data_IF_280572854373
#
_entry.id   IF_280572854373
#
_cell.length_a   1.000
_cell.length_b   1.000
_cell.length_c   1.000
_cell.angle_alpha   90.00
_cell.angle_beta   90.00
_cell.angle_gamma   90.00
#
_symmetry.space_group_name_H-M   'P 1'
#
loop_
_entity.id
_entity.type
_entity.pdbx_description
1 polymer ?
#
# COMPACT_ATOMS: atom_id res chain seq x y z
N UNK A 1 -21.14 30.39 3.44
CA UNK A 1 -21.69 29.77 4.29
C UNK A 1 -21.12 27.85 4.40
N UNK A 2 -20.18 28.14 4.89
CA UNK A 2 -19.32 26.53 5.23
C UNK A 2 -19.98 26.01 5.82
N UNK A 3 -20.24 24.18 5.30
CA UNK A 3 -20.59 23.23 5.88
C UNK A 3 -19.26 22.23 6.10
N UNK A 4 -18.71 22.21 7.17
CA UNK A 4 -18.10 21.13 7.84
C UNK A 4 -18.89 19.81 8.11
N UNK A 5 -17.56 18.86 8.13
CA UNK A 5 -18.36 17.25 8.63
C UNK A 5 -19.48 16.50 7.58
N UNK A 6 -18.75 14.88 7.46
CA UNK A 6 -18.81 13.98 8.46
C UNK A 6 -17.86 13.10 7.75
N UNK A 7 -16.73 12.38 8.08
CA UNK A 7 -16.05 11.09 8.23
C UNK A 7 -16.50 9.88 9.08
N UNK A 8 -17.91 9.36 8.77
CA UNK A 8 -18.39 7.93 9.39
C UNK A 8 -16.75 6.84 9.40
N UNK A 9 -16.27 6.64 10.63
CA UNK A 9 -15.58 5.63 10.44
C UNK A 9 -16.63 4.75 11.33
N UNK A 10 -16.98 3.86 10.41
CA UNK A 10 -17.14 2.41 11.04
C UNK A 10 -16.28 1.65 12.21
N UNK A 11 -17.06 1.57 13.06
CA UNK A 11 -16.15 1.00 13.91
C UNK A 11 -16.95 -0.57 14.13
N UNK A 12 -15.86 -1.76 14.18
CA UNK A 12 -16.47 -3.01 14.44
C UNK A 12 -15.80 -3.38 15.98
N UNK A 13 -16.90 -3.25 16.47
CA UNK A 13 -17.03 -3.89 18.19
C UNK A 13 -16.23 -4.84 18.13
N UNK A 14 -15.12 -5.62 18.77
CA UNK A 14 -14.93 -6.65 19.05
C UNK A 14 -15.54 -6.63 20.88
N UNK A 15 -16.76 -7.37 21.06
CA UNK A 15 -17.40 -8.22 22.08
C UNK A 15 -16.46 -9.06 22.45
N UNK A 16 -15.68 -9.31 23.70
CA UNK A 16 -15.24 -9.87 24.44
C UNK A 16 -15.84 -10.36 25.06
N UNK A 17 -16.02 -11.86 25.40
CA UNK A 17 -15.91 -12.61 26.46
C UNK A 17 -15.20 -13.09 27.47
N UNK A 18 -15.59 -12.62 28.97
CA UNK A 18 -14.35 -12.99 29.91
C UNK A 18 -14.34 -14.75 30.20
N UNK A 19 -13.42 -15.34 29.25
CA UNK A 19 -12.63 -16.79 29.92
C UNK A 19 -12.00 -16.35 31.12
N UNK A 20 -12.48 -16.60 32.04
CA UNK A 20 -11.39 -16.65 33.25
C UNK A 20 -10.42 -17.52 33.25
N UNK A 21 -9.11 -16.96 32.94
CA UNK A 21 -8.26 -18.20 32.98
C UNK A 21 -7.18 -17.18 33.85
N UNK A 22 -6.98 -18.15 35.21
CA UNK A 22 -5.66 -17.72 35.61
C UNK A 22 -4.23 -18.60 35.43
N UNK A 23 -3.45 -17.16 35.33
CA UNK A 23 -2.10 -17.48 35.16
C UNK A 23 -1.50 -17.12 34.60
N UNK A 24 -0.01 -16.32 34.76
CA UNK A 24 1.11 -16.06 33.97
C UNK A 24 0.59 -14.73 33.10
N UNK A 25 1.02 -13.49 33.67
CA UNK A 25 0.78 -11.73 32.80
C UNK A 25 2.40 -11.97 32.24
N UNK A 26 2.28 -12.62 31.05
CA UNK A 26 2.39 -11.75 30.15
C UNK A 26 1.95 -10.63 29.44
N UNK A 27 2.52 -9.77 29.91
CA UNK A 27 2.43 -8.01 29.47
C UNK A 27 1.62 -8.47 28.00
N UNK A 28 0.47 -8.59 27.44
CA UNK A 28 0.17 -8.40 26.42
C UNK A 28 -0.17 -6.66 26.30
N UNK A 29 0.69 -5.99 25.35
CA UNK A 29 0.83 -4.88 24.68
C UNK A 29 -0.01 -4.78 23.81
N UNK A 30 -1.48 -4.73 24.32
CA UNK A 30 -2.62 -4.63 23.09
C UNK A 30 -1.95 -3.26 22.44
N UNK A 31 -1.22 -3.40 21.14
CA UNK A 31 -1.45 -2.16 20.12
C UNK A 31 -2.52 -1.36 20.48
N UNK A 32 -2.58 0.03 21.02
CA UNK A 32 -3.44 0.73 20.29
C UNK A 32 -3.28 1.05 19.17
N UNK A 33 -4.38 1.14 18.35
CA UNK A 33 -4.64 1.86 17.29
C UNK A 33 -4.59 3.23 17.35
N UNK A 34 -3.88 3.91 16.71
CA UNK A 34 -3.37 5.13 16.60
C UNK A 34 -4.71 6.06 16.25
N UNK A 35 -5.43 6.75 17.39
CA UNK A 35 -6.57 7.54 16.63
C UNK A 35 -6.49 8.48 15.84
N UNK A 36 -5.13 8.88 14.86
CA UNK A 36 -5.32 9.83 13.83
C UNK A 36 -4.11 8.82 13.45
N UNK A 37 -4.47 8.78 11.88
CA UNK A 37 -3.15 8.41 10.95
C UNK A 37 -2.53 9.35 10.76
N UNK A 38 -0.96 9.40 11.53
CA UNK A 38 -0.37 10.83 11.36
C UNK A 38 0.01 11.26 10.04
N UNK A 39 -0.07 12.41 9.44
CA UNK A 39 -0.21 13.27 8.39
C UNK A 39 0.81 14.64 8.18
N UNK A 40 1.91 14.18 9.09
CA UNK A 40 2.88 14.81 8.63
C UNK A 40 3.75 14.41 7.74
N UNK A 41 4.18 15.28 7.16
CA UNK A 41 4.92 14.92 5.29
C UNK A 41 4.30 14.15 4.52
N UNK A 42 3.16 13.99 4.80
CA UNK A 42 2.29 12.88 3.95
C UNK A 42 1.87 14.01 2.77
N UNK A 43 2.46 13.69 1.70
CA UNK A 43 2.76 13.99 0.24
C UNK A 43 1.47 13.75 -0.61
N UNK A 44 0.94 12.59 -0.91
CA UNK A 44 -0.23 12.07 -1.28
C UNK A 44 -1.34 11.15 -0.42
N UNK A 45 -2.47 11.15 -0.67
CA UNK A 45 -3.28 10.51 0.01
C UNK A 45 -4.27 9.94 -1.06
N UNK A 46 -4.62 8.63 -1.07
CA UNK A 46 -5.88 8.19 -2.29
C UNK A 46 -6.33 7.41 -2.03
N UNK A 47 -7.98 7.64 -1.65
CA UNK A 47 -8.95 7.04 -1.73
C UNK A 47 -9.46 6.00 -2.17
N UNK A 48 -9.32 4.50 -2.26
CA UNK A 48 -10.22 3.65 -3.28
C UNK A 48 -11.37 3.46 -2.82
N UNK A 49 -11.82 3.53 -1.81
CA UNK A 49 -13.25 3.18 -1.29
C UNK A 49 -14.46 3.71 -1.82
N UNK A 50 -14.03 4.18 -2.42
CA UNK A 50 -15.45 5.26 -3.78
C UNK A 50 -15.11 5.23 -4.52
N UNK A 51 -15.86 4.71 -5.56
CA UNK A 51 -15.47 5.26 -7.07
C UNK A 51 -16.12 6.93 -7.04
N UNK A 52 -14.89 7.46 -7.92
CA UNK A 52 -15.02 8.52 -8.67
C UNK A 52 -15.98 9.02 -9.35
N UNK A 53 -16.60 10.17 -10.11
CA UNK A 53 -17.79 10.33 -10.74
C UNK A 53 -16.95 9.93 -12.23
N UNK A 54 -15.96 10.35 -12.66
CA UNK A 54 -15.73 9.87 -13.69
C UNK A 54 -14.83 8.41 -14.28
N UNK A 55 -15.30 7.73 -12.70
CA UNK A 55 -14.49 6.47 -12.83
C UNK A 55 -12.83 6.02 -12.59
N UNK A 56 -12.66 6.82 -12.70
CA UNK A 56 -11.30 6.69 -12.82
C UNK A 56 -10.08 8.07 -12.03
N UNK A 57 -10.44 9.51 -12.07
CA UNK A 57 -9.73 10.40 -11.04
C UNK A 57 -9.89 10.06 -9.73
N UNK A 58 -8.89 9.42 -8.80
CA UNK A 58 -8.84 9.54 -7.36
C UNK A 58 -8.14 10.63 -7.38
N UNK A 59 -8.76 12.08 -6.28
CA UNK A 59 -8.64 13.32 -5.60
C UNK A 59 -7.35 12.88 -4.60
N UNK A 60 -6.06 13.48 -4.86
CA UNK A 60 -5.43 13.49 -3.39
C UNK A 60 -6.16 13.98 -2.62
N UNK A 61 -5.91 13.27 -1.09
CA UNK A 61 -6.67 14.37 0.04
C UNK A 61 -5.55 14.21 1.13
N UNK A 62 -4.21 14.34 0.53
CA UNK A 62 -3.56 14.89 1.47
C UNK A 62 -3.85 15.94 2.66
N UNK A 63 -3.64 16.51 3.54
CA UNK A 63 -3.29 17.69 3.78
C UNK A 63 -1.92 18.47 2.94
N UNK A 64 -2.39 19.83 2.52
CA UNK A 64 -1.74 20.87 1.92
C UNK A 64 -1.26 20.27 0.48
N UNK A 65 -2.20 19.13 -0.03
CA UNK A 65 -1.82 17.94 -1.46
C UNK A 65 -1.44 19.43 -2.26
N UNK A 66 -0.03 19.25 -2.45
CA UNK A 66 0.94 20.01 -3.95
C UNK A 66 0.44 19.03 -5.06
N UNK A 67 0.70 18.06 -5.00
CA UNK A 67 0.95 16.80 -5.69
C UNK A 67 -0.58 16.27 -6.14
N UNK A 68 -1.10 16.61 -7.51
CA UNK A 68 -2.35 16.32 -8.26
C UNK A 68 -3.28 14.62 -7.88
N UNK A 69 -4.40 15.07 -8.65
CA UNK A 69 -4.75 13.09 -8.61
C UNK A 69 -3.83 11.89 -9.52
N UNK A 70 -4.79 11.20 -8.60
CA UNK A 70 -3.99 9.73 -9.24
C UNK A 70 -5.22 9.17 -10.42
N UNK A 71 -4.52 8.60 -11.13
CA UNK A 71 -5.59 8.17 -12.31
C UNK A 71 -5.46 6.58 -12.67
N UNK A 72 -6.68 5.57 -12.83
CA UNK A 72 -7.03 4.50 -13.10
C UNK A 72 -6.32 4.54 -14.44
N UNK A 73 -5.89 3.99 -14.93
CA UNK A 73 -6.02 3.34 -16.05
C UNK A 73 -6.53 2.30 -16.45
N UNK A 74 -6.50 2.40 -18.40
CA UNK A 74 -7.53 0.94 -18.68
C UNK A 74 -9.25 0.84 -17.90
N UNK A 75 -9.60 1.93 -17.23
CA UNK A 75 -10.81 2.27 -15.50
C UNK A 75 -11.90 1.63 -16.75
N UNK A 76 -12.47 0.57 -15.68
CA UNK A 76 -14.29 0.53 -16.39
C UNK A 76 -14.70 0.31 -14.63
N UNK A 77 -15.96 0.23 -15.14
CA UNK A 77 -16.99 -0.04 -13.56
C UNK A 77 -16.70 -1.21 -12.73
N UNK A 78 -16.49 -2.20 -13.84
CA UNK A 78 -16.43 -3.43 -13.21
C UNK A 78 -14.90 -3.45 -12.44
N UNK A 79 -14.03 -2.90 -12.10
CA UNK A 79 -13.00 -2.47 -11.29
C UNK A 79 -13.40 -2.41 -9.85
N UNK A 80 -14.53 -1.29 -9.80
CA UNK A 80 -14.90 -0.39 -8.07
C UNK A 80 -15.92 -1.64 -7.73
N UNK A 81 -15.64 -2.19 -6.49
CA UNK A 81 -16.70 -3.61 -5.80
C UNK A 81 -17.60 -2.36 -5.06
N UNK A 82 -17.53 -1.24 -5.10
CA UNK A 82 -18.11 -0.48 -3.94
C UNK A 82 -17.86 -0.01 -2.55
N UNK A 83 -16.49 -0.73 -2.34
CA UNK A 83 -15.35 -1.03 -0.67
C UNK A 83 -13.68 -0.96 -1.28
N UNK A 84 -13.97 -0.83 -2.81
CA UNK A 84 -12.10 -0.53 -3.11
C UNK A 84 -12.48 -1.15 -4.53
N UNK A 85 -11.12 -0.75 -4.98
CA UNK A 85 -10.42 -1.00 -6.74
C UNK A 85 -10.29 -2.16 -6.41
N UNK A 86 -10.42 -3.11 -7.66
CA UNK A 86 -9.89 -4.29 -7.93
C UNK A 86 -9.20 -4.10 -9.42
N UNK A 87 -7.77 -4.63 -8.68
CA UNK A 87 -7.04 -4.44 -10.26
C UNK A 87 -6.30 -5.82 -10.64
N UNK A 88 -6.87 -6.01 -12.03
CA UNK A 88 -6.70 -7.97 -12.59
C UNK A 88 -5.06 -7.66 -12.74
N UNK A 89 -4.14 -6.51 -13.34
CA UNK A 89 -2.77 -6.42 -13.50
C UNK A 89 -2.71 -6.16 -14.77
N UNK A 90 -1.39 -6.04 -15.98
CA UNK A 90 -1.02 -6.33 -16.98
C UNK A 90 0.17 -5.33 -17.22
N UNK A 91 -0.14 -5.46 -18.59
CA UNK A 91 0.88 -4.38 -19.32
C UNK A 91 0.70 -2.88 -19.02
N UNK A 92 1.88 -2.39 -18.76
CA UNK A 92 1.15 -0.40 -19.02
C UNK A 92 0.80 -0.09 -20.38
N UNK A 93 1.31 -0.49 -21.17
CA UNK A 93 1.25 -0.10 -22.45
C UNK A 93 0.08 -1.11 -23.25
N UNK A 94 -0.25 -2.20 -22.17
CA UNK A 94 -1.46 -2.93 -23.09
C UNK A 94 -2.97 -2.56 -22.81
N UNK A 95 -3.62 -3.59 -22.24
CA UNK A 95 -4.93 -3.60 -21.49
C UNK A 95 -5.00 -4.06 -19.94
N UNK A 96 -3.62 -3.70 -19.78
CA UNK A 96 -3.27 -4.32 -17.84
C UNK A 96 -4.31 -2.72 -16.86
N UNK A 97 -5.12 -3.49 -16.12
CA UNK A 97 -5.18 -2.25 -15.28
C UNK A 97 -4.38 -1.28 -13.95
N UNK A 98 -4.26 -0.63 -13.69
CA UNK A 98 -3.35 -0.16 -12.96
C UNK A 98 -3.35 1.61 -12.39
N UNK A 99 -2.97 1.46 -11.29
CA UNK A 99 -3.06 3.45 -11.13
C UNK A 99 -1.67 4.33 -11.38
N UNK A 100 -2.08 4.90 -12.23
CA UNK A 100 -1.47 6.26 -12.73
C UNK A 100 -0.76 7.26 -11.30
N UNK A 101 0.27 7.10 -10.57
CA UNK A 101 0.24 8.30 -9.58
C UNK A 101 0.78 9.33 -10.35
N UNK A 102 0.77 11.16 -9.48
CA UNK A 102 1.30 12.21 -9.99
C UNK A 102 3.17 11.62 -10.18
N UNK A 103 3.28 12.49 -11.20
CA UNK A 103 4.94 12.71 -11.86
C UNK A 103 5.33 13.27 -10.97
N UNK A 104 7.02 12.67 -10.38
CA UNK A 104 8.12 13.23 -9.71
C UNK A 104 7.22 13.66 -8.16
N UNK A 105 6.38 12.39 -7.63
CA UNK A 105 5.74 12.16 -6.06
C UNK A 105 6.70 12.18 -5.20
N UNK A 106 8.13 11.69 -5.84
CA UNK A 106 9.01 11.78 -4.55
C UNK A 106 10.62 12.20 -5.04
N UNK A 107 10.30 13.34 -6.03
CA UNK A 107 11.55 14.22 -6.40
C UNK A 107 11.97 14.87 -5.28
N UNK A 108 13.50 14.75 -5.32
CA UNK A 108 14.22 15.14 -3.99
C UNK A 108 14.38 14.65 -3.07
N UNK A 109 13.13 13.62 -2.43
CA UNK A 109 13.05 13.12 -1.17
C UNK A 109 14.37 12.03 -0.98
N UNK A 110 14.69 11.89 0.49
CA UNK A 110 16.19 11.17 0.50
C UNK A 110 15.65 10.11 1.29
N UNK A 111 14.26 9.92 2.11
CA UNK A 111 13.53 8.78 2.44
C UNK A 111 12.05 9.15 1.68
N UNK A 112 11.12 7.96 2.03
CA UNK A 112 10.17 7.65 1.41
C UNK A 112 9.69 6.23 2.34
N UNK A 113 7.81 6.88 3.13
CA UNK A 113 7.12 5.61 3.29
C UNK A 113 6.05 5.46 2.41
N UNK A 114 5.54 4.33 1.93
CA UNK A 114 4.33 4.21 0.98
C UNK A 114 3.52 3.13 2.07
N UNK A 115 2.36 3.19 2.69
CA UNK A 115 1.82 2.34 2.67
C UNK A 115 0.42 2.35 2.08
N UNK A 116 -0.16 0.81 1.80
CA UNK A 116 -1.52 0.40 0.84
C UNK A 116 -1.57 -0.40 1.97
N UNK A 117 -3.13 -0.14 1.53
CA UNK A 117 -4.17 -1.21 2.13
C UNK A 117 -4.01 -2.20 1.03
N UNK A 118 -4.31 -3.76 1.32
CA UNK A 118 -4.80 -4.38 -0.11
C UNK A 118 -4.94 -5.82 0.55
N UNK A 119 -6.26 -6.10 -0.44
CA UNK A 119 -6.24 -7.81 0.07
C UNK A 119 -6.10 -8.78 -1.44
N UNK A 120 -4.39 -9.51 -1.02
CA UNK A 120 -4.05 -9.67 -2.78
C UNK A 120 -4.81 -11.29 -2.82
N UNK A 121 -5.42 -11.32 -4.06
CA UNK A 121 -5.77 -12.61 -4.48
C UNK A 121 -4.90 -13.60 -4.45
N UNK A 122 -5.16 -15.40 -4.05
CA UNK A 122 -4.28 -16.39 -3.78
C UNK A 122 -3.34 -16.28 -5.03
N UNK A 123 -3.93 -16.29 -6.64
CA UNK A 123 -3.10 -16.45 -8.00
C UNK A 123 -2.12 -15.22 -7.94
N UNK A 124 -2.10 -14.01 -7.47
CA UNK A 124 -1.39 -13.29 -7.12
C UNK A 124 -0.08 -13.30 -6.68
N UNK A 125 -0.12 -13.94 -5.27
CA UNK A 125 0.92 -14.64 -4.55
C UNK A 125 1.75 -15.30 -5.53
N UNK A 126 1.62 -15.96 -6.55
CA UNK A 126 2.33 -16.91 -7.19
C UNK A 126 3.10 -16.03 -8.57
N UNK A 127 2.75 -14.93 -8.68
CA UNK A 127 2.71 -14.32 -9.50
C UNK A 127 3.66 -13.21 -9.78
N UNK A 128 4.50 -12.82 -10.66
CA UNK A 128 5.43 -11.62 -10.55
C UNK A 128 4.48 -10.01 -10.44
N UNK A 129 4.97 -8.97 -9.95
CA UNK A 129 4.02 -7.93 -9.84
C UNK A 129 4.32 -7.29 -9.07
N UNK A 130 3.73 -5.92 -8.69
CA UNK A 130 4.50 -4.58 -8.47
C UNK A 130 2.74 -4.26 -7.38
N UNK A 131 3.32 -3.94 -6.68
CA UNK A 131 2.33 -2.93 -5.39
C UNK A 131 2.22 -2.00 -5.93
N UNK A 132 3.56 -1.38 -5.87
CA UNK A 132 3.62 0.14 -6.37
C UNK A 132 4.87 -0.44 -7.05
N UNK A 133 5.06 0.93 -8.32
CA UNK A 133 6.72 1.19 -8.88
C UNK A 133 6.47 2.39 -9.01
N UNK A 134 7.98 3.12 -7.95
CA UNK A 134 7.92 4.65 -8.23
C UNK A 134 9.55 5.02 -8.37
N UNK A 135 9.90 5.55 -9.68
CA UNK A 135 11.15 5.50 -10.34
C UNK A 135 10.82 6.48 -11.63
N UNK A 136 12.39 6.08 -12.69
CA UNK A 136 12.32 6.76 -13.73
C UNK A 136 11.38 5.83 -14.82
N UNK A 137 10.98 6.15 -15.92
CA UNK A 137 10.06 5.35 -16.94
C UNK A 137 10.57 4.64 -17.41
N UNK A 138 12.64 3.94 -17.39
CA UNK A 138 13.29 3.12 -17.59
C UNK A 138 13.55 2.19 -16.88
N UNK A 139 13.44 1.18 -16.22
CA UNK A 139 13.98 0.22 -15.28
C UNK A 139 15.49 -0.12 -15.11
N UNK A 140 16.64 1.09 -15.98
CA UNK A 140 17.74 0.21 -15.89
C UNK A 140 18.37 1.79 -14.67
N UNK A 141 18.05 2.89 -14.55
CA UNK A 141 18.39 3.33 -13.39
C UNK A 141 18.17 3.13 -12.34
N UNK A 142 16.50 3.71 -11.80
CA UNK A 142 16.39 4.15 -10.66
C UNK A 142 14.65 3.22 -10.55
N UNK A 143 14.38 2.81 -9.64
CA UNK A 143 13.25 2.48 -8.85
C UNK A 143 13.03 2.08 -7.38
N UNK A 144 11.35 2.36 -6.88
CA UNK A 144 11.41 1.35 -5.89
C UNK A 144 9.72 1.05 -6.45
N UNK A 145 9.78 -0.50 -5.97
CA UNK A 145 8.76 -1.11 -5.60
C UNK A 145 8.74 -2.07 -4.29
N UNK A 146 7.35 -2.37 -4.64
CA UNK A 146 7.30 -3.95 -3.20
C UNK A 146 6.38 -4.70 -4.31
N UNK A 147 6.70 -6.46 -3.79
CA UNK A 147 5.97 -7.27 -3.88
C UNK A 147 5.32 -8.16 -3.14
N UNK A 148 4.59 -8.83 -3.06
CA UNK A 148 4.43 -9.81 -2.36
C UNK A 148 4.23 -11.35 -2.69
N UNK A 149 5.08 -11.47 -3.77
CA UNK A 149 4.94 -12.46 -4.16
C UNK A 149 5.94 -13.88 -3.21
N UNK A 150 5.36 -14.69 -2.98
CA UNK A 150 5.20 -16.02 -2.27
C UNK A 150 5.63 -17.03 -3.01
N UNK A 151 5.63 -17.14 -4.43
CA UNK A 151 6.56 -18.07 -5.59
C UNK A 151 7.91 -17.98 -5.87
N UNK A 152 7.81 -19.10 -7.13
CA UNK A 152 9.20 -18.95 -8.02
C UNK A 152 10.50 -18.43 -6.96
N UNK A 153 11.13 -19.24 -5.75
CA UNK A 153 12.25 -18.66 -5.50
C UNK A 153 11.83 -17.15 -4.20
N UNK A 154 10.63 -16.55 -4.55
CA UNK A 154 10.63 -14.94 -4.21
C UNK A 154 9.79 -15.32 -2.83
N UNK A 155 9.97 -14.66 -1.28
CA UNK A 155 8.73 -14.36 -0.36
C UNK A 155 8.95 -12.48 -0.88
N UNK A 156 8.10 -11.80 0.04
CA UNK A 156 7.56 -10.35 0.08
C UNK A 156 8.63 -10.10 0.07
N UNK A 157 9.01 -8.29 -0.34
CA UNK A 157 10.05 -8.13 -1.22
C UNK A 157 10.23 -6.46 -1.28
N UNK A 158 11.14 -5.62 -0.83
CA UNK A 158 11.05 -4.12 -1.22
C UNK A 158 12.63 -4.26 -2.18
N UNK A 159 12.02 -3.72 -3.52
CA UNK A 159 13.63 -3.46 -3.95
C UNK A 159 13.80 -1.86 -4.78
N UNK A 160 14.96 -2.18 -4.73
CA UNK A 160 15.49 -0.46 -4.92
C UNK A 160 16.71 -0.48 -6.19
N UNK A 161 16.51 -0.05 -6.90
CA UNK A 161 17.56 0.13 -7.73
C UNK A 161 17.71 1.74 -7.37
N UNK A 162 19.33 1.85 -7.73
CA UNK A 162 19.65 3.50 -7.93
C UNK A 162 21.45 3.51 -8.40
N UNK A 163 21.25 4.45 -9.24
CA UNK A 163 22.40 4.65 -10.83
C UNK A 163 22.76 3.33 -10.84
N UNK A 164 21.35 2.05 -11.10
CA UNK A 164 21.95 1.36 -11.93
C UNK A 164 22.27 -0.06 -10.93
N UNK A 165 22.38 -0.10 -10.08
CA UNK A 165 22.54 -1.18 -8.98
C UNK A 165 21.42 -1.31 -8.40
N UNK A 166 20.95 -2.65 -8.15
CA UNK A 166 19.53 -3.03 -7.54
C UNK A 166 19.90 -4.02 -5.97
N UNK A 167 19.07 -3.98 -5.07
CA UNK A 167 19.45 -4.53 -4.05
C UNK A 167 17.76 -4.49 -3.66
N UNK A 168 17.46 -5.72 -3.67
CA UNK A 168 16.23 -6.57 -3.27
C UNK A 168 16.27 -7.14 -1.72
N UNK A 169 15.43 -6.55 -0.72
CA UNK A 169 15.42 -6.79 0.68
C UNK A 169 14.24 -7.62 0.93
N UNK A 170 14.25 -8.78 1.13
CA UNK A 170 13.00 -10.14 0.95
C UNK A 170 13.16 -10.60 2.42
N UNK A 171 11.84 -10.55 2.82
CA UNK A 171 11.24 -11.30 4.08
C UNK A 171 11.95 -12.94 4.06
N UNK A 172 12.30 -13.48 5.20
CA UNK A 172 12.95 -14.99 5.09
C UNK A 172 11.81 -16.22 4.76
N UNK A 173 10.38 -15.71 4.98
CA UNK A 173 9.81 -16.66 4.61
C UNK A 173 8.45 -15.86 4.06
N UNK A 174 7.41 -16.27 3.18
CA UNK A 174 6.11 -15.79 2.96
C UNK A 174 4.70 -15.18 4.01
N UNK A 175 4.95 -14.13 4.15
CA UNK A 175 4.63 -13.07 5.45
C UNK A 175 2.96 -12.70 5.08
N UNK A 176 2.46 -12.95 3.66
CA UNK A 176 0.95 -13.30 3.40
C UNK A 176 0.14 -13.92 3.09
N UNK A 177 -1.46 -13.81 3.50
CA UNK A 177 -2.00 -13.92 3.63
C UNK A 177 -2.75 -13.63 2.23
N UNK A 178 -3.04 -15.12 1.39
CA UNK A 178 -4.02 -14.51 0.80
C UNK A 178 -5.67 -14.11 1.00
N UNK A 179 -6.53 -13.20 0.46
CA UNK A 179 -7.69 -13.00 0.50
C UNK A 179 -8.11 -12.29 1.85
N UNK A 180 -7.44 -11.59 2.73
CA UNK A 180 -7.32 -11.41 3.56
C UNK A 180 -6.76 -9.45 3.07
N UNK A 181 -7.65 -8.64 3.89
CA UNK A 181 -6.70 -7.43 3.90
C UNK A 181 -5.84 -7.22 4.78
N UNK A 182 -5.09 -6.44 4.67
CA UNK A 182 -3.23 -5.96 5.14
C UNK A 182 -2.96 -4.99 4.75
N UNK A 183 -2.63 -4.43 5.90
CA UNK A 183 -1.34 -2.98 5.57
C UNK A 183 -0.32 -3.12 4.74
N UNK A 184 -0.10 -3.21 4.10
CA UNK A 184 1.44 -3.27 3.42
C UNK A 184 2.27 -2.45 3.52
N UNK A 185 3.40 -1.74 4.32
CA UNK A 185 4.06 -0.11 4.43
C UNK A 185 5.34 -0.78 3.74
N UNK A 186 6.31 -0.06 2.88
CA UNK A 186 7.69 -0.01 2.55
C UNK A 186 8.42 1.38 2.85
N UNK A 187 9.33 1.40 3.63
CA UNK A 187 10.24 2.38 3.91
C UNK A 187 11.87 2.60 3.18
N UNK A 188 12.20 3.25 2.65
CA UNK A 188 13.15 3.75 2.09
C UNK A 188 13.98 4.68 2.65
N UNK A 189 15.42 4.70 3.07
CA UNK A 189 15.63 5.83 3.95
C UNK A 189 17.44 5.33 3.89
N UNK A 190 18.33 5.99 4.00
CA UNK A 190 19.61 5.73 3.69
C UNK A 190 20.18 4.55 2.89
N UNK A 191 19.89 3.93 2.04
CA UNK A 191 20.09 3.30 1.01
C UNK A 191 19.41 1.67 1.99
N UNK A 192 18.81 1.71 3.00
CA UNK A 192 18.23 0.95 3.40
C UNK A 192 16.49 0.63 3.38
N UNK A 193 16.56 -0.49 2.94
CA UNK A 193 15.04 -0.55 2.60
C UNK A 193 14.66 -1.36 3.80
N UNK A 194 12.90 -1.16 4.18
CA UNK A 194 12.20 -2.35 5.41
C UNK A 194 10.79 -2.89 5.17
N UNK A 195 10.26 -3.17 4.80
CA UNK A 195 9.05 -3.98 4.76
C UNK A 195 7.98 -4.26 5.75
N UNK A 196 6.97 -3.43 6.15
CA UNK A 196 5.56 -4.31 7.11
C UNK A 196 4.65 -4.72 6.37
N UNK A 197 4.19 -6.00 7.18
CA UNK A 197 2.88 -6.43 6.85
C UNK A 197 2.24 -6.31 8.20
N UNK A 198 0.80 -5.71 8.21
CA UNK A 198 -0.27 -5.26 9.58
C UNK A 198 1.01 -4.89 10.75
N UNK A 199 2.02 -3.85 10.33
CA UNK A 199 3.01 -3.53 11.25
C UNK A 199 3.68 -3.94 11.78
N UNK A 200 4.11 -5.76 11.58
CA UNK A 200 5.51 -6.32 11.68
C UNK A 200 6.17 -6.24 10.54
N UNK A 201 7.89 -6.16 10.77
CA UNK A 201 8.54 -6.00 10.26
C UNK A 201 9.13 -7.31 9.62
N UNK A 202 8.89 -7.67 8.46
CA UNK A 202 9.38 -8.87 7.69
C UNK A 202 10.52 -8.75 6.63
N UNK A 203 10.58 -7.62 5.94
CA UNK A 203 12.22 -7.28 6.00
C UNK A 203 12.77 -6.25 6.50
#
# INVERSE_FOLDING_TARGET
>A
MTRITWAKRLLGAALAVPMTMAGMALGVTTAVAADTVPTDHLVAQYDFTTKPADGKTVANSAPNAALGAATVQNASDGLWSGESLTLSGGAKDGSGDWVKLPENILAKATSATVTMEVKADATMLGNFHFMWNIGNNSSDTEYFFTSLNCGSGRNPLVGIKANGAEQLVQSESCAVTADRWMSVTARISNGQARLYIDGRRVA
#
